data_IF_572037470404
#
_entry.id   IF_572037470404
#
_cell.length_a   1.000
_cell.length_b   1.000
_cell.length_c   1.000
_cell.angle_alpha   90.00
_cell.angle_beta   90.00
_cell.angle_gamma   90.00
#
_symmetry.space_group_name_H-M   'P 1'
#
loop_
_entity.id
_entity.type
_entity.pdbx_description
1 polymer ?
#
# COMPACT_ATOMS: atom_id res chain seq x y z
N UNK A 1 -1.93 -14.65 -6.62
CA UNK A 1 -2.94 -14.35 -6.11
C UNK A 1 -2.94 -13.08 -6.25
N UNK A 2 -4.21 -12.42 -5.71
CA UNK A 2 -4.64 -10.96 -6.33
C UNK A 2 -4.56 -9.82 -4.98
N UNK A 3 -4.14 -8.75 -5.43
CA UNK A 3 -3.55 -8.07 -4.19
C UNK A 3 -4.51 -6.58 -5.20
N UNK A 4 -4.62 -5.79 -3.62
CA UNK A 4 -5.07 -4.32 -4.06
C UNK A 4 -4.35 -3.04 -3.92
N UNK A 5 -4.30 -2.09 -4.54
CA UNK A 5 -3.54 -0.95 -4.44
C UNK A 5 -4.80 0.22 -3.96
N UNK A 6 -4.85 1.06 -3.28
CA UNK A 6 -5.72 1.89 -2.91
C UNK A 6 -5.13 3.15 -3.00
N UNK A 7 -5.60 4.44 -4.18
CA UNK A 7 -5.07 5.38 -3.70
C UNK A 7 -6.07 6.63 -4.45
N UNK A 8 -5.56 8.18 -4.82
CA UNK A 8 -6.33 8.67 -5.08
C UNK A 8 -7.31 9.00 -6.81
N UNK A 9 -8.09 9.38 -6.71
CA UNK A 9 -8.65 9.19 -8.27
C UNK A 9 -6.85 9.78 -9.15
N UNK A 10 -6.52 10.81 -8.99
CA UNK A 10 -4.84 11.33 -9.61
C UNK A 10 -4.06 10.17 -9.47
N UNK A 11 -3.50 9.86 -8.76
CA UNK A 11 -2.46 8.89 -8.51
C UNK A 11 -3.07 7.40 -9.34
N UNK A 12 -4.12 6.98 -9.32
CA UNK A 12 -4.45 5.84 -9.62
C UNK A 12 -4.52 5.76 -11.17
N UNK A 13 -5.59 6.95 -11.79
CA UNK A 13 -5.10 7.17 -13.52
C UNK A 13 -3.72 7.81 -13.81
N UNK A 14 -2.86 8.11 -13.45
CA UNK A 14 -1.39 7.94 -13.69
C UNK A 14 -0.42 6.92 -13.38
N UNK A 15 -1.25 6.06 -12.47
CA UNK A 15 -0.52 4.92 -12.50
C UNK A 15 -0.94 3.54 -13.09
N UNK A 16 -2.09 4.15 -13.94
CA UNK A 16 -2.57 2.91 -14.70
C UNK A 16 -1.78 3.39 -16.35
N UNK A 17 -1.98 5.03 -16.52
CA UNK A 17 -1.40 5.33 -17.81
C UNK A 17 -0.08 5.21 -17.93
N UNK A 18 0.83 5.60 -17.08
CA UNK A 18 2.56 5.58 -16.66
C UNK A 18 3.28 4.36 -16.60
N UNK A 19 2.22 3.12 -15.91
CA UNK A 19 2.63 1.82 -15.64
C UNK A 19 3.13 2.05 -14.86
N UNK A 20 3.51 3.05 -13.53
CA UNK A 20 4.01 3.23 -12.30
C UNK A 20 3.10 2.99 -11.24
N UNK A 21 3.54 2.52 -9.95
CA UNK A 21 3.40 3.28 -8.82
C UNK A 21 3.73 4.12 -7.75
N UNK A 22 3.13 4.98 -7.01
CA UNK A 22 3.73 5.78 -5.98
C UNK A 22 4.49 4.91 -4.90
N UNK A 23 5.72 5.34 -4.78
CA UNK A 23 6.09 4.48 -3.27
C UNK A 23 6.28 5.11 -2.26
N UNK A 24 5.81 4.63 -1.20
CA UNK A 24 5.53 5.63 0.38
C UNK A 24 6.56 5.46 0.88
N UNK A 25 6.89 6.61 1.66
CA UNK A 25 7.71 7.05 2.48
C UNK A 25 7.26 6.38 3.72
N UNK A 26 8.67 6.15 4.62
CA UNK A 26 8.67 5.17 5.71
C UNK A 26 8.20 6.15 6.84
N UNK A 27 8.46 7.75 6.75
CA UNK A 27 7.88 8.61 7.82
C UNK A 27 6.78 8.99 7.26
N UNK A 28 5.63 8.66 6.20
CA UNK A 28 4.70 8.72 5.94
C UNK A 28 3.72 7.51 5.96
N UNK A 29 4.06 6.63 6.85
CA UNK A 29 3.26 5.52 7.07
C UNK A 29 2.22 6.25 8.42
N UNK A 30 0.98 5.21 8.36
CA UNK A 30 -0.40 5.80 9.02
C UNK A 30 0.14 5.39 10.65
N UNK A 31 0.58 4.48 10.77
CA UNK A 31 0.52 3.93 12.41
C UNK A 31 1.92 4.85 12.87
N UNK A 32 1.95 5.01 14.06
CA UNK A 32 2.94 5.72 14.35
C UNK A 32 3.94 4.49 15.08
N UNK A 33 3.77 3.77 15.51
CA UNK A 33 4.30 2.61 15.81
C UNK A 33 4.76 1.46 14.56
N UNK A 34 4.36 1.74 13.21
CA UNK A 34 5.36 1.50 12.39
C UNK A 34 6.74 1.44 12.63
N UNK A 35 7.36 0.49 12.55
CA UNK A 35 9.24 0.43 12.47
C UNK A 35 9.93 1.00 13.55
N UNK A 36 8.89 1.41 14.35
CA UNK A 36 9.52 0.44 15.93
C UNK A 36 8.87 -0.09 16.96
N UNK A 37 8.13 -1.02 16.18
CA UNK A 37 7.86 -2.47 17.03
C UNK A 37 8.41 -2.69 18.29
N UNK A 38 10.00 -3.12 18.31
CA UNK A 38 10.10 -3.44 19.80
C UNK A 38 10.18 -2.39 20.58
N UNK A 39 9.85 -2.96 22.06
CA UNK A 39 10.21 -1.80 23.44
C UNK A 39 11.59 -1.75 23.44
N UNK A 40 11.38 -0.04 23.21
CA UNK A 40 13.09 -0.14 23.57
C UNK A 40 13.08 0.93 24.94
N UNK A 41 13.72 0.12 26.08
CA UNK A 41 12.96 0.57 27.44
C UNK A 41 13.77 1.61 27.70
N UNK A 42 15.44 1.73 26.91
CA UNK A 42 15.96 2.75 27.17
C UNK A 42 15.23 4.04 26.31
N UNK A 43 15.96 5.53 27.46
CA UNK A 43 15.68 6.93 26.43
C UNK A 43 16.32 6.65 25.53
N UNK A 44 17.87 6.46 25.64
CA UNK A 44 19.20 6.89 24.53
C UNK A 44 18.47 5.87 23.16
N UNK A 45 18.28 4.99 23.38
CA UNK A 45 18.25 3.81 22.48
C UNK A 45 16.86 4.09 21.66
N UNK A 46 15.95 4.78 22.63
CA UNK A 46 14.67 4.65 21.52
C UNK A 46 14.77 6.50 20.61
N UNK A 47 15.70 7.19 20.82
CA UNK A 47 16.48 8.42 20.61
C UNK A 47 16.97 7.74 19.00
N UNK A 48 18.14 6.97 19.45
CA UNK A 48 18.68 5.65 18.32
C UNK A 48 17.99 5.72 17.29
N UNK A 49 16.95 4.72 17.62
CA UNK A 49 15.88 3.87 16.87
C UNK A 49 14.98 5.10 16.39
N UNK A 50 14.81 6.18 16.57
CA UNK A 50 14.40 7.07 15.71
C UNK A 50 14.67 7.84 14.96
N UNK A 51 16.51 8.21 15.23
CA UNK A 51 17.40 8.71 14.03
C UNK A 51 17.19 7.65 13.23
N UNK A 52 17.64 6.21 13.26
CA UNK A 52 17.42 5.26 12.46
C UNK A 52 16.80 5.40 11.01
N UNK A 53 15.10 5.23 11.91
CA UNK A 53 13.89 5.41 11.12
C UNK A 53 14.32 6.53 10.13
N UNK A 54 14.86 7.64 10.43
CA UNK A 54 15.00 8.89 9.51
C UNK A 54 15.85 8.39 8.41
N UNK A 55 17.27 7.85 8.64
CA UNK A 55 17.68 7.07 7.57
C UNK A 55 17.55 6.31 6.82
N UNK A 56 16.73 5.01 7.27
CA UNK A 56 15.97 4.36 6.10
C UNK A 56 15.07 5.15 5.61
N UNK A 57 14.28 5.79 5.74
CA UNK A 57 13.11 6.83 5.28
C UNK A 57 13.85 7.63 3.67
N UNK A 58 15.68 7.77 4.08
CA UNK A 58 16.40 8.27 2.88
C UNK A 58 16.57 7.66 1.93
N UNK A 59 16.91 6.03 2.05
CA UNK A 59 17.26 4.74 1.44
C UNK A 59 16.19 3.70 0.79
N UNK A 60 14.87 3.91 1.68
CA UNK A 60 14.12 2.88 1.44
C UNK A 60 12.60 3.45 1.23
N UNK A 61 11.63 2.59 0.77
CA UNK A 61 10.36 2.83 0.75
C UNK A 61 9.75 1.72 0.64
N UNK A 62 8.40 1.69 0.47
CA UNK A 62 7.32 0.51 0.45
C UNK A 62 6.72 0.63 -0.85
N UNK A 63 6.21 -0.38 -1.10
CA UNK A 63 4.62 -0.56 -1.59
C UNK A 63 3.61 -1.85 -0.93
N UNK A 64 2.79 -0.88 -0.93
CA UNK A 64 1.35 -1.96 0.30
C UNK A 64 0.30 -1.89 -0.83
N UNK A 65 0.04 -3.18 -0.58
CA UNK A 65 -1.49 -3.67 -1.07
C UNK A 65 -2.01 -4.53 0.03
N UNK A 66 -3.43 -4.70 -0.49
CA UNK A 66 -4.71 -5.25 0.29
C UNK A 66 -4.92 -6.95 -0.15
N UNK A 67 -4.87 -7.60 0.15
CA UNK A 67 -5.76 -8.92 -0.09
C UNK A 67 -7.43 -8.86 -0.40
N UNK A 68 -7.96 -8.00 0.18
CA UNK A 68 -9.20 -7.51 0.47
C UNK A 68 -9.59 -5.87 -0.14
N UNK A 69 -10.43 -6.03 -1.56
CA UNK A 69 -10.71 -4.79 -2.00
C UNK A 69 -12.31 -3.99 -1.19
N UNK A 70 -12.66 -5.09 -0.49
CA UNK A 70 -14.27 -4.61 -0.51
C UNK A 70 -14.00 -3.80 1.56
N UNK A 71 -13.49 -4.28 1.97
CA UNK A 71 -13.46 -3.34 3.19
C UNK A 71 -13.49 -1.72 3.10
N UNK A 72 -14.81 -1.50 3.67
CA UNK A 72 -14.72 -0.20 3.81
C UNK A 72 -14.21 1.10 4.52
N UNK A 73 -13.20 0.47 5.33
CA UNK A 73 -12.47 1.38 6.13
C UNK A 73 -10.97 1.64 5.30
N UNK A 74 -10.38 0.55 4.22
CA UNK A 74 -9.67 1.10 3.36
C UNK A 74 -9.91 2.09 1.89
N UNK A 75 -11.33 1.80 1.67
CA UNK A 75 -11.83 2.97 0.61
C UNK A 75 -11.98 4.11 1.23
N UNK A 76 -11.91 4.44 2.61
CA UNK A 76 -12.37 5.75 3.79
C UNK A 76 -10.59 6.25 3.90
N UNK A 77 -10.24 5.50 4.25
CA UNK A 77 -8.33 5.71 4.30
C UNK A 77 -7.87 5.99 3.24
N UNK A 78 -7.39 5.00 2.84
CA UNK A 78 -6.62 5.13 1.61
C UNK A 78 -7.32 5.00 0.06
N UNK A 79 -8.27 5.60 -0.26
CA UNK A 79 -9.31 5.51 -1.69
C UNK A 79 -9.88 6.96 -1.55
N UNK A 80 -9.41 8.29 -0.96
CA UNK A 80 -9.57 9.54 -0.80
C UNK A 80 -11.04 9.57 -0.77
N UNK A 81 -11.46 8.71 0.88
CA UNK A 81 -12.85 8.86 1.27
C UNK A 81 -14.18 8.51 -0.07
N UNK A 82 -13.65 7.54 -0.68
CA UNK A 82 -14.64 6.68 -1.52
C UNK A 82 -14.54 7.28 -3.19
N UNK A 83 -13.58 8.63 -3.09
CA UNK A 83 -13.13 9.23 -4.28
C UNK A 83 -12.34 8.59 -5.11
N UNK A 84 -11.53 7.93 -4.66
CA UNK A 84 -10.31 7.59 -5.49
C UNK A 84 -10.48 6.04 -5.83
N UNK A 85 -9.68 5.29 -5.95
CA UNK A 85 -9.61 4.21 -6.78
C UNK A 85 -8.81 3.36 -6.33
N UNK A 86 -9.28 1.56 -6.46
CA UNK A 86 -8.61 0.42 -6.00
C UNK A 86 -8.38 -0.38 -7.72
N UNK A 87 -6.61 -0.36 -7.88
CA UNK A 87 -6.09 -1.26 -8.49
C UNK A 87 -5.80 -2.35 -8.40
N UNK A 88 -5.87 -3.61 -8.77
CA UNK A 88 -6.24 -4.91 -8.07
C UNK A 88 -5.41 -5.92 -9.63
N UNK A 89 -4.27 -6.40 -8.60
CA UNK A 89 -2.96 -6.76 -9.62
C UNK A 89 -2.61 -8.63 -9.17
N UNK A 90 -3.02 -9.13 -10.93
CA UNK A 90 -2.27 -10.24 -10.20
C UNK A 90 -0.87 -10.73 -10.14
N UNK A 91 -0.75 -10.90 -8.86
CA UNK A 91 0.74 -11.39 -8.54
C UNK A 91 0.37 -12.47 -8.80
N UNK A 92 2.07 -12.51 -9.46
CA UNK A 92 2.27 -14.37 -10.28
C UNK A 92 3.82 -14.64 -9.87
N UNK A 93 4.67 -13.87 -8.77
CA UNK A 93 5.82 -14.10 -7.71
C UNK A 93 5.08 -14.19 -6.46
N UNK A 94 4.39 -14.76 -5.74
CA UNK A 94 3.30 -14.76 -4.42
C UNK A 94 4.47 -13.81 -3.44
N UNK A 95 5.82 -13.90 -3.46
CA UNK A 95 7.19 -14.09 -2.81
C UNK A 95 7.56 -12.97 -2.81
N UNK A 96 7.40 -11.92 -3.95
CA UNK A 96 7.78 -10.53 -3.95
C UNK A 96 7.34 -9.46 -3.30
N UNK A 97 5.83 -9.85 -2.45
CA UNK A 97 5.36 -9.82 -1.46
C UNK A 97 4.79 -10.21 0.06
N UNK A 98 5.58 -10.04 0.86
CA UNK A 98 5.49 -10.44 2.78
C UNK A 98 4.28 -9.83 3.22
N UNK A 99 3.33 -10.87 3.62
CA UNK A 99 2.17 -10.67 4.39
C UNK A 99 2.61 -9.59 5.81
N UNK A 100 1.64 -8.65 6.02
CA UNK A 100 1.90 -8.06 7.35
C UNK A 100 1.57 -8.94 8.47
N UNK A 101 3.04 -9.26 9.82
CA UNK A 101 2.04 -9.52 10.77
C UNK A 101 1.50 -8.62 11.67
N UNK A 102 0.19 -8.40 12.67
CA UNK A 102 -0.56 -8.50 13.61
C UNK A 102 -0.45 -8.45 14.79
N UNK A 103 -0.08 -7.45 15.37
CA UNK A 103 0.25 -8.08 17.21
C UNK A 103 -0.98 -7.34 18.04
N UNK A 104 -1.06 -7.78 18.90
CA UNK A 104 -2.09 -6.77 20.17
C UNK A 104 -0.95 -6.34 20.92
N UNK A 105 0.18 -6.60 21.40
CA UNK A 105 1.33 -6.11 22.18
C UNK A 105 2.71 -6.10 21.39
N UNK A 106 3.47 -4.75 21.91
CA UNK A 106 4.45 -4.70 20.65
C UNK A 106 5.81 -5.80 21.54
N UNK A 107 6.72 -6.40 20.98
CA UNK A 107 7.13 -7.12 21.46
C UNK A 107 8.53 -6.78 22.16
N UNK A 108 9.12 -7.53 22.65
CA UNK A 108 10.18 -6.94 23.30
C UNK A 108 11.59 -7.15 22.29
N UNK A 109 12.98 -6.41 22.34
CA UNK A 109 13.95 -6.73 21.38
C UNK A 109 14.36 -7.79 21.84
N UNK A 110 14.43 -8.39 22.70
CA UNK A 110 14.98 -9.84 22.98
C UNK A 110 14.25 -11.00 21.25
N UNK A 111 13.31 -10.81 21.35
CA UNK A 111 12.18 -11.50 20.30
C UNK A 111 12.95 -11.03 19.06
N UNK A 112 13.66 -10.08 18.57
CA UNK A 112 14.08 -9.61 17.11
C UNK A 112 15.47 -10.37 16.93
N UNK A 113 15.91 -10.71 18.32
CA UNK A 113 17.79 -11.21 18.38
C UNK A 113 18.37 -9.82 18.50
N UNK A 114 17.61 -8.44 18.96
CA UNK A 114 18.39 -7.27 19.50
C UNK A 114 18.73 -7.67 20.88
N UNK A 115 20.40 -7.84 21.05
CA UNK A 115 20.87 -7.23 22.50
C UNK A 115 20.97 -5.62 22.67
N UNK A 116 21.55 -5.16 21.49
CA UNK A 116 21.54 -3.30 22.08
C UNK A 116 21.62 -2.87 20.42
N UNK A 117 21.02 -1.85 20.35
CA UNK A 117 21.10 -0.71 18.96
C UNK A 117 21.87 -1.28 17.44
N UNK A 118 23.32 -1.65 18.62
CA UNK A 118 24.54 -1.12 17.82
C UNK A 118 24.37 -2.98 16.86
N UNK A 119 23.91 -3.66 17.03
CA UNK A 119 23.49 -4.86 16.60
C UNK A 119 22.19 -5.41 16.31
N UNK A 120 21.80 -4.81 15.00
CA UNK A 120 20.48 -4.85 14.56
C UNK A 120 20.52 -5.58 13.27
N UNK A 121 20.48 -7.06 13.07
CA UNK A 121 20.85 -7.56 11.94
C UNK A 121 19.53 -7.32 10.38
N UNK A 122 19.73 -7.04 9.65
CA UNK A 122 18.88 -7.23 8.28
C UNK A 122 17.50 -8.05 8.59
N UNK A 123 17.37 -9.30 9.10
CA UNK A 123 16.15 -9.88 8.83
C UNK A 123 15.66 -8.78 10.30
N UNK A 124 15.88 -8.51 11.00
CA UNK A 124 14.96 -7.67 12.40
C UNK A 124 14.74 -6.63 11.94
N UNK A 125 15.70 -5.78 10.70
CA UNK A 125 14.92 -4.38 10.18
C UNK A 125 13.69 -5.15 9.33
N UNK A 126 13.64 -5.81 8.57
CA UNK A 126 12.67 -6.27 7.97
C UNK A 126 11.51 -6.81 8.63
N UNK A 127 11.50 -7.42 9.40
CA UNK A 127 10.53 -7.95 10.38
C UNK A 127 9.90 -6.46 11.10
N UNK A 128 10.85 -5.50 11.63
CA UNK A 128 9.99 -4.26 12.31
C UNK A 128 8.77 -3.69 11.43
N UNK A 129 9.67 -3.97 10.08
CA UNK A 129 9.31 -3.11 9.31
C UNK A 129 7.36 -3.79 8.66
N UNK A 130 7.54 -5.32 8.92
CA UNK A 130 5.93 -5.82 9.08
C UNK A 130 5.16 -6.22 9.86
N UNK A 131 5.93 -5.59 11.09
CA UNK A 131 5.07 -5.76 12.27
C UNK A 131 3.99 -4.60 12.59
N UNK A 132 2.11 -4.65 12.34
CA UNK A 132 1.55 -3.37 12.41
C UNK A 132 0.48 -3.95 13.77
N UNK A 133 0.06 -3.13 14.47
CA UNK A 133 -0.83 -3.06 15.59
C UNK A 133 -1.92 -3.97 14.89
N UNK A 134 -2.51 -4.47 15.70
CA UNK A 134 -3.94 -5.32 15.57
C UNK A 134 -5.00 -4.72 14.96
N UNK A 135 -5.42 -3.22 15.62
CA UNK A 135 -6.70 -3.06 14.87
C UNK A 135 -6.40 -2.04 13.84
N UNK A 136 -5.36 -2.48 12.87
CA UNK A 136 -5.13 -2.44 11.32
C UNK A 136 -5.14 -4.05 10.87
N UNK A 137 -5.70 -4.92 11.33
CA UNK A 137 -5.73 -6.06 10.48
C UNK A 137 -6.71 -6.13 9.11
N UNK A 138 -7.73 -4.95 9.56
CA UNK A 138 -8.76 -5.21 8.33
C UNK A 138 -7.99 -4.64 6.73
N UNK A 139 -6.63 -4.46 7.04
CA UNK A 139 -5.85 -4.07 5.85
C UNK A 139 -5.48 -4.98 5.16
N UNK A 140 -5.19 -6.19 5.65
CA UNK A 140 -4.67 -7.37 5.06
C UNK A 140 -3.85 -7.28 4.34
N UNK A 141 -2.88 -6.84 4.96
CA UNK A 141 -1.45 -5.74 4.12
C UNK A 141 -0.36 -6.67 3.53
N UNK A 142 0.53 -6.34 2.63
CA UNK A 142 1.16 -7.09 2.09
C UNK A 142 2.26 -5.87 1.11
N UNK A 143 3.54 -6.34 1.52
CA UNK A 143 4.42 -4.87 1.57
C UNK A 143 5.66 -5.67 0.66
N UNK A 144 6.01 -5.02 -0.46
CA UNK A 144 7.58 -4.61 -1.00
C UNK A 144 8.33 -3.46 -0.42
N UNK A 145 9.89 -3.97 0.16
CA UNK A 145 10.97 -2.63 0.08
C UNK A 145 10.98 -2.45 -1.19
N UNK A 146 11.47 -0.96 -0.99
CA UNK A 146 11.92 -0.83 -2.68
C UNK A 146 13.15 0.43 -1.99
N UNK A 147 14.28 0.29 -2.78
CA UNK A 147 15.74 0.91 -2.50
C UNK A 147 15.36 2.14 -3.80
N UNK A 148 15.35 3.19 -2.60
CA UNK A 148 14.60 4.04 -3.31
C UNK A 148 15.34 5.40 -4.63
N UNK A 149 16.96 4.42 -4.63
CA UNK A 149 18.12 4.62 -6.01
C UNK A 149 18.11 4.17 -6.38
N UNK A 150 16.72 3.16 -6.82
CA UNK A 150 16.39 2.39 -8.09
C UNK A 150 15.04 2.63 -8.61
N UNK A 151 14.74 4.04 -8.06
CA UNK A 151 13.23 4.74 -8.80
C UNK A 151 13.61 5.74 -9.72
N UNK A 152 12.45 5.72 -9.99
CA UNK A 152 12.29 7.48 -11.30
C UNK A 152 11.56 8.23 -9.77
N UNK A 153 12.86 9.30 -9.39
CA UNK A 153 12.22 10.69 -8.55
C UNK A 153 11.65 11.57 -9.58
N UNK A 154 10.71 12.12 -9.57
CA UNK A 154 10.22 13.34 -9.75
C UNK A 154 10.76 14.45 -9.03
N UNK A 155 11.45 15.83 -9.68
CA UNK A 155 11.68 16.77 -9.02
C UNK A 155 10.54 17.40 -8.43
N UNK A 156 9.53 17.61 -9.03
CA UNK A 156 8.25 18.68 -9.58
C UNK A 156 7.50 18.58 -8.35
N UNK A 157 6.90 16.68 -8.04
CA UNK A 157 6.20 16.85 -7.03
C UNK A 157 7.11 15.78 -5.53
N UNK A 158 8.37 16.11 -5.82
CA UNK A 158 9.25 15.19 -4.77
C UNK A 158 9.19 14.18 -4.27
N UNK A 159 7.95 13.16 -5.41
CA UNK A 159 7.90 11.79 -5.16
C UNK A 159 8.76 10.71 -5.82
N UNK A 160 8.78 9.69 -5.15
CA UNK A 160 9.56 8.31 -5.64
C UNK A 160 8.25 7.19 -7.10
N UNK A 161 8.52 6.41 -8.12
CA UNK A 161 7.58 5.96 -8.85
C UNK A 161 8.34 4.73 -9.15
N UNK A 162 7.68 3.88 -8.82
CA UNK A 162 8.32 2.09 -9.20
C UNK A 162 7.19 1.92 -10.57
N UNK A 163 8.27 1.50 -11.46
CA UNK A 163 7.18 0.47 -12.45
C UNK A 163 7.09 -0.77 -12.31
N UNK A 164 5.18 -1.09 -12.81
CA UNK A 164 4.53 -2.20 -12.66
C UNK A 164 5.89 -3.57 -12.93
N UNK A 165 6.02 -4.60 -11.53
CA UNK A 165 7.21 -5.46 -12.03
C UNK A 165 6.12 -6.10 -13.50
N UNK A 166 7.00 -7.34 -13.97
CA UNK A 166 6.89 -8.30 -14.94
C UNK A 166 5.64 -9.34 -14.54
N UNK A 167 5.61 -9.27 -12.87
CA UNK A 167 5.13 -10.39 -11.99
C UNK A 167 3.97 -10.25 -11.49
N UNK A 168 3.40 -8.60 -11.98
CA UNK A 168 2.70 -7.53 -11.26
C UNK A 168 1.76 -7.38 -12.47
N UNK A 169 1.09 -8.55 -12.68
CA UNK A 169 -0.10 -7.54 -13.63
C UNK A 169 -1.90 -7.00 -13.47
N UNK A 170 -1.83 -5.61 -13.80
CA UNK A 170 -2.87 -4.84 -13.58
C UNK A 170 -3.86 -5.93 -14.00
N UNK A 171 -5.17 -6.35 -13.49
CA UNK A 171 -6.41 -7.57 -13.65
C UNK A 171 -7.70 -6.12 -13.84
N UNK A 172 -7.53 -5.51 -12.31
CA UNK A 172 -9.17 -4.62 -12.41
C UNK A 172 -9.05 -2.97 -12.10
N UNK A 173 -9.76 -2.57 -12.52
CA UNK A 173 -10.03 -0.95 -11.70
C UNK A 173 -11.19 -0.83 -11.32
N UNK A 174 -11.09 -0.71 -10.24
CA UNK A 174 -12.36 -0.46 -9.24
C UNK A 174 -12.54 1.19 -9.11
N UNK A 175 -13.12 1.83 -9.76
CA UNK A 175 -13.57 3.16 -9.01
C UNK A 175 -14.94 3.45 -7.97
N UNK A 176 -14.31 4.15 -7.02
CA UNK A 176 -14.68 4.34 -5.43
C UNK A 176 -16.20 5.09 -6.02
N UNK A 177 -17.25 5.13 -5.49
CA UNK A 177 -18.73 4.84 -5.66
C UNK A 177 -19.18 6.76 -5.49
N UNK A 178 -18.25 7.37 -5.14
CA UNK A 178 -17.51 8.82 -5.16
C UNK A 178 -17.09 9.71 -6.20
N UNK A 179 -16.19 8.77 -6.71
CA UNK A 179 -15.50 9.09 -7.95
C UNK A 179 -16.19 9.49 -9.25
N UNK A 180 -15.72 10.44 -9.74
CA UNK A 180 -16.02 11.51 -10.98
C UNK A 180 -15.43 11.00 -12.22
N UNK A 181 -14.52 10.53 -12.23
CA UNK A 181 -13.99 10.15 -13.32
C UNK A 181 -14.92 8.88 -14.18
N UNK A 182 -15.05 9.78 -15.72
CA UNK A 182 -15.95 9.34 -16.42
C UNK A 182 -15.09 7.59 -17.49
N UNK A 183 -16.07 7.00 -17.73
CA UNK A 183 -15.13 5.52 -18.44
C UNK A 183 -14.36 6.20 -19.23
N UNK A 184 -14.29 7.04 -20.24
CA UNK A 184 -13.92 7.87 -21.44
C UNK A 184 -12.52 7.82 -20.27
N UNK A 185 -12.57 8.59 -19.67
CA UNK A 185 -10.68 8.64 -18.91
C UNK A 185 -10.02 7.61 -18.28
N UNK A 186 -10.76 6.82 -17.98
CA UNK A 186 -10.49 5.22 -17.26
C UNK A 186 -9.64 4.58 -18.71
N UNK A 187 -10.93 4.48 -19.42
CA UNK A 187 -10.46 3.70 -21.41
C UNK A 187 -9.56 4.39 -21.95
N UNK A 188 -9.05 5.86 -21.61
CA UNK A 188 -7.78 6.56 -22.29
C UNK A 188 -6.89 6.38 -21.42
N UNK A 189 -6.63 6.35 -20.17
CA UNK A 189 -5.62 5.90 -19.35
C UNK A 189 -4.92 4.29 -19.42
N UNK A 190 -6.04 3.46 -19.63
CA UNK A 190 -5.99 2.22 -20.17
C UNK A 190 -4.85 1.39 -21.34
N UNK A 191 -5.54 2.37 -22.52
CA UNK A 191 -5.28 2.87 -24.19
C UNK A 191 -5.35 1.19 -24.24
N UNK A 192 -3.86 0.22 -24.40
CA UNK A 192 -4.37 -1.04 -25.01
C UNK A 192 -4.48 -2.29 -23.88
N UNK A 193 -4.68 -2.01 -22.73
CA UNK A 193 -4.68 -2.87 -21.74
C UNK A 193 -6.02 -2.68 -21.14
N UNK A 194 -7.36 -2.00 -21.88
CA UNK A 194 -8.36 -2.46 -21.68
C UNK A 194 -9.22 -3.51 -22.21
N UNK A 195 -8.65 -4.43 -23.13
CA UNK A 195 -8.81 -5.35 -23.29
C UNK A 195 -8.72 -6.81 -22.37
N UNK A 196 -7.83 -6.52 -21.52
CA UNK A 196 -7.87 -7.91 -19.98
C UNK A 196 -7.62 -7.05 -19.20
N UNK A 197 -8.34 -6.18 -18.55
CA UNK A 197 -8.14 -5.49 -17.41
C UNK A 197 -9.86 -5.42 -17.24
N UNK A 198 -11.00 -5.51 -16.11
CA UNK A 198 -11.78 -5.28 -15.68
C UNK A 198 -11.39 -4.42 -14.76
N UNK A 199 -13.05 -3.29 -15.98
CA UNK A 199 -13.25 -1.58 -15.14
C UNK A 199 -14.50 -1.80 -14.70
N UNK A 200 -14.71 -1.13 -13.51
CA UNK A 200 -16.53 -1.21 -12.38
C UNK A 200 -16.52 -0.54 -11.68
N UNK A 201 -17.54 0.48 -11.15
CA UNK A 201 -17.09 1.07 -10.01
C UNK A 201 -18.23 0.31 -8.83
N UNK A 202 -17.17 0.88 -7.84
CA UNK A 202 -18.23 0.06 -6.67
C UNK A 202 -19.22 0.84 -5.98
N UNK A 203 -20.15 0.23 -4.84
CA UNK A 203 -20.68 0.96 -4.04
C UNK A 203 -21.11 0.63 -2.66
N UNK A 204 -21.69 0.91 -1.72
CA UNK A 204 -21.90 0.67 -0.32
C UNK A 204 -23.29 -1.09 -0.66
N UNK A 205 -22.77 -1.45 0.25
CA UNK A 205 -23.72 -2.95 -0.08
C UNK A 205 -25.35 -2.29 0.55
N UNK A 206 -25.90 -3.11 0.09
CA UNK A 206 -27.74 -2.46 0.96
C UNK A 206 -27.72 -3.39 2.19
N UNK A 207 -27.01 -4.45 2.52
CA UNK A 207 -27.04 -5.13 3.34
C UNK A 207 -25.84 -5.08 4.27
N UNK A 208 -25.41 -5.35 5.07
CA UNK A 208 -24.15 -5.09 5.48
C UNK A 208 -22.91 -4.02 5.15
N UNK A 209 -22.18 -4.13 5.89
CA UNK A 209 -20.87 -3.12 6.25
C UNK A 209 -19.59 -3.64 4.98
N UNK A 210 -19.78 -3.47 3.69
CA UNK A 210 -19.10 -3.70 2.67
C UNK A 210 -18.78 -3.09 1.53
N UNK A 211 -18.48 -2.98 0.97
CA UNK A 211 -18.14 -2.37 -0.54
C UNK A 211 -18.11 -3.36 -1.62
N UNK A 212 -19.24 -3.22 -2.40
CA UNK A 212 -19.21 -4.45 -3.29
C UNK A 212 -19.40 -4.03 -4.59
N UNK A 213 -19.22 -4.81 -6.10
CA UNK A 213 -19.54 -3.85 -7.30
C UNK A 213 -20.80 -3.74 -7.48
N UNK A 214 -21.01 -2.25 -8.16
CA UNK A 214 -22.06 -1.65 -9.06
C UNK A 214 -22.30 -2.74 -10.28
N UNK A 215 -23.60 -3.57 -10.00
CA UNK A 215 -23.83 -4.28 -11.01
C UNK A 215 -24.95 -3.11 -12.24
N UNK A 216 -25.32 -1.66 -11.42
CA UNK A 216 -26.09 -0.94 -12.49
C UNK A 216 -25.20 -0.43 -13.65
N UNK A 217 -24.45 -0.67 -14.52
CA UNK A 217 -23.58 -0.39 -15.59
C UNK A 217 -24.21 1.07 -16.51
N UNK A 218 -25.54 1.96 -15.72
CA UNK A 218 -25.92 2.81 -16.45
C UNK A 218 -24.91 4.37 -16.08
N UNK A 219 -24.54 4.35 -14.73
CA UNK A 219 -24.20 4.87 -13.99
C UNK A 219 -22.46 5.26 -14.14
N UNK A 220 -22.32 5.28 -14.93
CA UNK A 220 -20.79 5.00 -15.86
C UNK A 220 -20.58 5.74 -17.24
N UNK A 221 -22.00 6.79 -17.55
CA UNK A 221 -21.72 8.07 -18.17
C UNK A 221 -21.08 9.31 -17.79
#
# INVERSE_FOLDING_TARGET
MRLYHFTTEQFGLAAIRDRTLKVARVMELNDPFEFLGPIFADKSERQRMRKFKVEVDKDFGLICLSDNWSHPLLWGHYADKHKGVCLGFDILQPEDFEKVEYVEERPPMSQFGISAFSDLPEESIKRMLHLKFHAWSYEAEFRTFIDLKATGYDEKSKLHFVPFRPTMRLAQVIMGWRSRSTRTEVSKALGWLKQGVEVFKSRPAFQGFEVVRNRDDTHCE
#
